data_IF_425050647977
#
_entry.id   IF_425050647977
#
_cell.length_a   1.000
_cell.length_b   1.000
_cell.length_c   1.000
_cell.angle_alpha   90.00
_cell.angle_beta   90.00
_cell.angle_gamma   90.00
#
_symmetry.space_group_name_H-M   'P 1'
#
loop_
_entity.id
_entity.type
_entity.pdbx_description
1 polymer ?
#
# COMPACT_ATOMS: atom_id res chain seq x y z
N UNK A 1 -4.79 -5.91 15.78
CA UNK A 1 -3.78 -5.51 14.40
C UNK A 1 -5.16 -5.98 12.99
N UNK A 2 -5.13 -5.16 12.28
CA UNK A 2 -5.71 -5.50 10.96
C UNK A 2 -5.17 -6.74 10.29
N UNK A 3 -5.19 -7.60 9.18
CA UNK A 3 -5.01 -8.11 8.50
C UNK A 3 -3.91 -7.51 7.85
N UNK A 4 -2.97 -8.14 7.18
CA UNK A 4 -2.10 -7.71 6.18
C UNK A 4 -2.50 -8.46 4.95
N UNK A 5 -2.79 -7.11 3.75
CA UNK A 5 -2.28 -7.69 2.24
C UNK A 5 -1.08 -7.43 1.73
N UNK A 6 -0.51 -8.19 1.45
CA UNK A 6 1.16 -8.47 0.90
C UNK A 6 0.74 -8.63 -0.81
N UNK A 7 1.73 -7.22 -1.14
CA UNK A 7 1.47 -7.23 -2.53
C UNK A 7 3.01 -6.79 -3.48
N UNK A 8 3.40 -7.39 -4.50
CA UNK A 8 4.34 -6.80 -5.25
C UNK A 8 4.07 -5.74 -6.53
N UNK A 9 4.70 -4.67 -6.21
CA UNK A 9 4.54 -3.46 -6.95
C UNK A 9 5.14 -3.40 -8.17
N UNK A 10 6.03 -4.22 -8.57
CA UNK A 10 6.85 -4.65 -9.83
C UNK A 10 6.22 -5.17 -10.91
N UNK A 11 4.25 -5.12 -10.93
CA UNK A 11 3.28 -5.27 -11.96
C UNK A 11 3.15 -3.49 -12.52
N UNK A 12 3.08 -2.63 -11.28
CA UNK A 12 2.77 -1.65 -11.30
C UNK A 12 3.71 -0.48 -12.49
N UNK A 13 4.73 -0.76 -12.79
CA UNK A 13 4.80 -0.22 -13.70
C UNK A 13 5.41 1.35 -13.35
N UNK A 14 5.24 1.75 -12.37
CA UNK A 14 5.46 3.12 -11.89
C UNK A 14 4.06 3.78 -11.46
N UNK A 15 2.98 3.06 -11.83
CA UNK A 15 1.51 3.51 -11.07
C UNK A 15 1.55 3.67 -9.95
N UNK A 16 0.33 3.75 -8.73
CA UNK A 16 -0.49 3.70 -7.73
C UNK A 16 -0.98 2.56 -8.00
N UNK A 17 -1.27 1.36 -7.04
CA UNK A 17 -2.31 0.20 -7.19
C UNK A 17 -3.69 0.62 -7.65
N UNK A 18 -4.08 1.42 -7.37
CA UNK A 18 -5.76 2.40 -7.70
C UNK A 18 -5.78 2.23 -8.85
N UNK A 19 -4.89 2.88 -9.74
CA UNK A 19 -4.42 3.06 -11.00
C UNK A 19 -4.51 1.77 -11.85
N UNK A 20 -3.67 0.78 -11.02
CA UNK A 20 -3.21 -0.59 -12.12
C UNK A 20 -4.24 -0.94 -11.95
N UNK A 21 -4.97 -1.35 -11.10
CA UNK A 21 -7.02 -2.25 -10.89
C UNK A 21 -7.27 -1.71 -11.70
N UNK A 22 -7.48 -0.51 -11.97
CA UNK A 22 -8.42 0.66 -12.95
C UNK A 22 -8.09 0.12 -14.27
N UNK A 23 -6.22 0.13 -15.03
CA UNK A 23 -5.94 0.30 -15.97
C UNK A 23 -6.19 -0.96 -16.57
N UNK A 24 -5.90 -2.00 -15.55
CA UNK A 24 -5.92 -3.91 -16.04
C UNK A 24 -7.81 -4.11 -16.15
N UNK A 25 -8.60 -3.80 -15.36
CA UNK A 25 -10.19 -3.54 -15.66
C UNK A 25 -10.66 -3.31 -16.44
N UNK A 26 -10.03 -2.37 -17.42
CA UNK A 26 -10.21 -1.65 -18.50
C UNK A 26 -10.42 -2.28 -19.60
N UNK A 27 -8.79 -3.20 -19.74
CA UNK A 27 -8.75 -4.11 -20.56
C UNK A 27 -10.04 -5.07 -20.75
N UNK A 28 -10.59 -5.42 -20.89
CA UNK A 28 -12.03 -6.22 -20.35
C UNK A 28 -13.20 -5.56 -20.87
N UNK A 29 -14.22 -6.45 -21.59
CA UNK A 29 -15.29 -5.94 -22.00
C UNK A 29 -16.04 -6.97 -20.59
N UNK A 30 -17.46 -5.75 -21.09
CA UNK A 30 -18.52 -6.58 -20.03
C UNK A 30 -19.05 -7.86 -20.52
N UNK A 31 -18.62 -8.60 -21.83
CA UNK A 31 -19.02 -9.51 -22.33
C UNK A 31 -18.14 -10.60 -21.75
N UNK A 32 -18.83 -11.32 -21.15
CA UNK A 32 -18.24 -12.69 -20.51
C UNK A 32 -17.23 -12.91 -19.22
N UNK A 33 -17.99 -12.84 -18.17
CA UNK A 33 -17.50 -13.35 -16.81
C UNK A 33 -17.45 -14.62 -16.45
N UNK A 34 -16.37 -15.52 -17.15
CA UNK A 34 -16.74 -17.30 -17.15
C UNK A 34 -15.48 -17.71 -15.94
N UNK A 35 -16.62 -18.90 -14.86
CA UNK A 35 -16.36 -19.25 -14.27
C UNK A 35 -15.56 -20.73 -14.35
N UNK A 36 -14.51 -20.93 -13.83
CA UNK A 36 -13.70 -22.27 -14.33
C UNK A 36 -13.85 -22.79 -12.62
N UNK A 37 -14.54 -24.11 -12.41
CA UNK A 37 -14.20 -24.70 -10.95
C UNK A 37 -14.68 -26.01 -10.91
N UNK A 38 -14.71 -26.51 -9.71
CA UNK A 38 -14.80 -28.15 -9.58
C UNK A 38 -16.00 -28.61 -9.76
N UNK A 39 -16.23 -30.06 -8.91
CA UNK A 39 -17.04 -31.19 -8.94
C UNK A 39 -18.46 -30.59 -8.45
N UNK A 40 -19.70 -30.89 -9.21
CA UNK A 40 -20.87 -30.47 -8.29
C UNK A 40 -20.78 -31.42 -7.50
N UNK A 41 -21.18 -31.11 -5.89
CA UNK A 41 -21.51 -32.01 -5.47
C UNK A 41 -23.30 -32.35 -5.24
N UNK A 42 -23.63 -32.90 -5.70
CA UNK A 42 -24.88 -33.39 -5.83
C UNK A 42 -25.76 -33.92 -5.06
N UNK A 43 -25.29 -34.25 -3.37
CA UNK A 43 -25.41 -34.93 -2.60
C UNK A 43 -26.44 -34.52 -1.40
N UNK A 44 -26.56 -33.37 -1.86
CA UNK A 44 -28.37 -32.57 -1.49
C UNK A 44 -29.11 -32.08 -2.24
N UNK A 45 -29.15 -32.02 -3.48
CA UNK A 45 -30.07 -31.19 -4.40
C UNK A 45 -30.29 -30.35 -4.88
N UNK A 46 -29.14 -29.63 -4.78
CA UNK A 46 -28.65 -27.88 -4.83
C UNK A 46 -27.81 -27.47 -4.65
N UNK A 47 -26.73 -27.60 -4.38
CA UNK A 47 -25.46 -26.71 -3.96
C UNK A 47 -24.14 -27.38 -4.81
N UNK A 48 -23.51 -26.36 -5.80
CA UNK A 48 -23.01 -26.87 -6.55
C UNK A 48 -21.59 -26.60 -5.51
N UNK A 49 -20.76 -26.38 -5.23
CA UNK A 49 -19.55 -26.24 -4.92
C UNK A 49 -18.46 -26.60 -5.69
N UNK A 50 -17.84 -25.24 -5.81
CA UNK A 50 -16.43 -25.10 -6.61
C UNK A 50 -15.15 -25.13 -5.74
N UNK A 51 -14.74 -26.27 -5.73
CA UNK A 51 -13.03 -26.25 -5.09
C UNK A 51 -12.01 -25.95 -6.02
N UNK A 52 -10.89 -24.93 -5.93
CA UNK A 52 -9.99 -24.51 -6.11
C UNK A 52 -10.08 -23.42 -6.57
N UNK A 53 -8.65 -22.65 -7.63
CA UNK A 53 -8.50 -21.61 -7.90
C UNK A 53 -9.09 -21.28 -8.82
N UNK A 54 -10.05 -19.75 -9.18
CA UNK A 54 -11.29 -19.59 -9.79
C UNK A 54 -10.82 -18.29 -10.73
N UNK A 55 -11.21 -18.62 -11.96
CA UNK A 55 -11.17 -17.56 -13.04
C UNK A 55 -12.25 -16.66 -13.23
N UNK A 56 -12.09 -15.10 -13.29
CA UNK A 56 -13.60 -14.08 -13.15
C UNK A 56 -13.76 -13.75 -14.23
N UNK A 57 -12.54 -13.11 -14.96
CA UNK A 57 -12.67 -11.93 -16.34
C UNK A 57 -11.77 -12.46 -17.33
N UNK A 58 -12.31 -12.80 -18.85
CA UNK A 58 -11.57 -13.43 -19.56
C UNK A 58 -11.98 -12.34 -20.71
N UNK A 59 -11.07 -11.68 -21.71
CA UNK A 59 -11.47 -10.43 -22.88
C UNK A 59 -12.77 -11.33 -24.00
N UNK A 60 -12.40 -12.52 -23.93
CA UNK A 60 -13.22 -13.04 -25.15
C UNK A 60 -14.23 -14.13 -24.41
N UNK A 61 -15.31 -14.12 -25.41
CA UNK A 61 -16.48 -15.04 -25.26
C UNK A 61 -16.31 -15.84 -25.61
N UNK A 62 -15.62 -17.23 -24.74
CA UNK A 62 -15.35 -18.76 -25.06
C UNK A 62 -16.41 -19.04 -25.64
N UNK A 63 -16.76 -19.39 -26.97
CA UNK A 63 -17.64 -20.21 -27.95
C UNK A 63 -17.97 -21.59 -27.48
N UNK A 64 -16.54 -21.93 -27.23
CA UNK A 64 -16.40 -23.57 -26.56
C UNK A 64 -16.09 -23.12 -25.83
N UNK A 65 -17.04 -24.34 -24.79
CA UNK A 65 -16.96 -24.76 -23.32
C UNK A 65 -15.59 -25.28 -22.75
N UNK A 66 -14.99 -25.90 -23.94
CA UNK A 66 -13.43 -26.39 -23.78
C UNK A 66 -11.81 -25.65 -24.12
N UNK A 67 -12.59 -24.33 -24.81
CA UNK A 67 -11.33 -23.33 -25.24
C UNK A 67 -10.60 -22.75 -24.00
N UNK A 68 -9.34 -23.13 -23.96
CA UNK A 68 -8.41 -22.46 -22.98
C UNK A 68 -9.48 -20.70 -22.69
N UNK A 69 -9.16 -19.83 -21.61
CA UNK A 69 -8.90 -18.52 -21.85
C UNK A 69 -7.51 -17.89 -22.78
N UNK A 70 -7.85 -17.49 -23.40
CA UNK A 70 -6.18 -16.90 -24.03
C UNK A 70 -5.99 -15.56 -23.97
N UNK A 71 -6.30 -14.74 -22.82
CA UNK A 71 -6.20 -13.13 -22.28
C UNK A 71 -5.82 -13.26 -20.97
N UNK A 72 -5.87 -12.12 -20.35
CA UNK A 72 -5.70 -11.80 -19.29
C UNK A 72 -7.24 -11.80 -18.20
N UNK A 73 -6.87 -12.54 -16.75
CA UNK A 73 -7.88 -12.45 -16.08
C UNK A 73 -7.50 -12.32 -14.28
N UNK A 74 -8.30 -12.58 -13.74
CA UNK A 74 -8.30 -12.48 -12.31
C UNK A 74 -8.47 -13.91 -11.66
N UNK A 75 -7.44 -14.85 -11.05
CA UNK A 75 -7.42 -15.56 -10.72
C UNK A 75 -7.99 -15.58 -9.04
N UNK A 76 -8.87 -15.63 -8.31
CA UNK A 76 -9.38 -15.83 -6.84
C UNK A 76 -9.06 -17.19 -6.42
N UNK A 77 -7.69 -17.23 -5.35
CA UNK A 77 -7.73 -18.22 -4.51
C UNK A 77 -8.15 -18.28 -3.43
N UNK A 78 -8.62 -20.12 -2.94
CA UNK A 78 -8.97 -19.98 -1.53
C UNK A 78 -9.82 -21.43 -1.47
N UNK A 79 -10.49 -21.85 -0.03
CA UNK A 79 -11.18 -22.91 0.29
C UNK A 79 -12.83 -22.96 -0.36
N UNK A 80 -13.59 -24.22 -0.93
CA UNK A 80 -14.71 -23.95 -0.92
C UNK A 80 -15.72 -22.93 -1.09
N UNK A 81 -14.92 -21.95 -2.32
CA UNK A 81 -15.44 -21.16 -2.76
C UNK A 81 -16.77 -21.56 -3.72
N UNK A 82 -18.15 -21.13 -3.48
CA UNK A 82 -19.57 -21.63 -3.78
C UNK A 82 -20.05 -20.77 -4.29
N UNK A 83 -20.86 -20.61 -5.70
CA UNK A 83 -21.99 -19.64 -5.90
C UNK A 83 -23.42 -20.57 -5.81
N UNK A 84 -24.35 -20.05 -4.80
CA UNK A 84 -25.33 -20.95 -4.43
C UNK A 84 -26.04 -20.44 -5.36
N UNK A 85 -26.51 -20.97 -6.57
CA UNK A 85 -27.66 -21.47 -7.63
C UNK A 85 -29.11 -21.82 -7.15
N UNK A 86 -29.92 -21.44 -6.42
CA UNK A 86 -31.31 -21.89 -6.09
C UNK A 86 -31.46 -23.12 -4.79
N UNK A 87 -32.44 -22.38 -4.29
CA UNK A 87 -33.32 -23.00 -3.94
C UNK A 87 -34.85 -22.09 -4.09
N UNK A 88 -35.71 -23.16 -5.13
CA UNK A 88 -37.45 -22.02 -4.86
C UNK A 88 -38.26 -22.40 -3.80
N UNK A 89 -37.84 -20.98 -3.02
CA UNK A 89 -38.65 -21.19 -1.68
C UNK A 89 -38.16 -20.99 -0.36
N UNK A 90 -36.62 -21.13 -0.64
CA UNK A 90 -36.02 -20.89 1.25
C UNK A 90 -35.65 -19.64 1.38
N UNK A 91 -35.55 -19.52 2.96
CA UNK A 91 -35.37 -18.47 3.15
C UNK A 91 -34.21 -18.06 3.55
N UNK A 92 -32.91 -18.91 3.10
CA UNK A 92 -31.85 -18.58 2.56
C UNK A 92 -30.85 -17.53 1.65
N UNK A 93 -30.38 -16.46 1.68
CA UNK A 93 -29.91 -15.54 0.67
C UNK A 93 -29.35 -16.16 -0.66
N UNK A 94 -29.78 -15.98 -1.70
CA UNK A 94 -28.05 -15.95 -3.26
C UNK A 94 -27.22 -15.50 -2.41
N UNK A 95 -26.25 -16.32 -2.84
CA UNK A 95 -24.85 -15.86 -2.35
C UNK A 95 -23.51 -16.48 -2.61
N UNK A 96 -22.24 -15.93 -2.74
CA UNK A 96 -21.04 -16.55 -2.40
C UNK A 96 -20.76 -17.29 -1.01
N UNK A 97 -20.48 -18.54 -1.05
CA UNK A 97 -19.54 -18.73 0.20
C UNK A 97 -18.23 -19.30 0.36
N UNK A 98 -17.43 -19.63 1.41
CA UNK A 98 -16.28 -19.97 1.23
C UNK A 98 -15.70 -19.22 1.62
N UNK A 99 -13.82 -19.23 1.43
CA UNK A 99 -13.03 -18.29 1.58
C UNK A 99 -12.19 -18.07 0.69
N UNK A 100 -11.66 -16.68 0.72
CA UNK A 100 -10.69 -16.47 -0.76
C UNK A 100 -9.32 -16.08 0.49
N UNK A 101 -8.21 -16.32 -0.02
CA UNK A 101 -7.02 -15.71 0.45
C UNK A 101 -6.34 -15.08 -0.11
N UNK A 102 -6.16 -15.05 -1.33
CA UNK A 102 -5.52 -14.48 -2.36
C UNK A 102 -5.96 -13.85 -3.83
N UNK A 103 -5.75 -12.73 -4.41
CA UNK A 103 -6.11 -12.43 -5.63
C UNK A 103 -4.45 -12.83 -6.47
N UNK A 104 -5.03 -13.05 -7.66
CA UNK A 104 -3.51 -13.04 -8.95
C UNK A 104 -4.28 -12.50 -10.51
N UNK A 105 -3.80 -11.23 -10.56
CA UNK A 105 -4.14 -10.82 -11.86
C UNK A 105 -2.75 -11.63 -12.80
N UNK A 106 -3.08 -11.49 -14.15
CA UNK A 106 -2.09 -12.11 -14.89
C UNK A 106 -2.48 -12.34 -16.53
N UNK A 107 -1.83 -12.98 -16.99
CA UNK A 107 -2.12 -13.12 -18.42
C UNK A 107 -2.21 -15.15 -18.63
N UNK A 108 -2.81 -15.52 -19.67
CA UNK A 108 -2.55 -17.32 -20.24
C UNK A 108 -1.79 -16.87 -20.72
N UNK A 109 -0.85 -17.82 -20.90
CA UNK A 109 0.29 -17.45 -22.08
C UNK A 109 -0.11 -19.05 -22.88
N UNK A 110 0.53 -20.63 -22.10
CA UNK A 110 -0.08 -21.37 -22.78
C UNK A 110 -0.95 -22.83 -21.83
N UNK A 111 -1.56 -22.42 -20.51
CA UNK A 111 -2.25 -22.56 -19.93
C UNK A 111 -3.55 -23.43 -20.11
N UNK A 112 -3.43 -24.20 -19.25
CA UNK A 112 -4.94 -25.58 -19.31
C UNK A 112 -5.88 -25.19 -17.94
N UNK A 113 -6.88 -25.08 -18.23
CA UNK A 113 -7.72 -25.50 -17.02
C UNK A 113 -8.22 -26.88 -17.09
N UNK A 114 -7.82 -28.00 -15.98
CA UNK A 114 -8.12 -29.46 -15.81
C UNK A 114 -9.65 -29.52 -15.84
N UNK A 115 -10.71 -28.45 -15.12
CA UNK A 115 -12.13 -28.58 -15.27
C UNK A 115 -13.06 -27.51 -16.61
N UNK A 116 -13.79 -28.00 -16.67
CA UNK A 116 -15.02 -27.52 -17.71
C UNK A 116 -15.70 -26.58 -16.84
N UNK A 117 -16.65 -25.69 -17.66
CA UNK A 117 -17.04 -24.27 -17.53
C UNK A 117 -17.94 -24.69 -16.69
N UNK A 118 -18.31 -24.16 -15.00
CA UNK A 118 -19.36 -24.69 -14.04
C UNK A 118 -19.24 -25.98 -14.06
N UNK A 119 -19.25 -26.93 -14.49
CA UNK A 119 -18.38 -28.55 -13.78
C UNK A 119 -17.32 -29.30 -14.10
N UNK A 120 -16.89 -29.82 -13.34
CA UNK A 120 -15.62 -30.59 -13.44
C UNK A 120 -14.84 -31.51 -12.21
N UNK A 121 -13.58 -32.26 -12.29
CA UNK A 121 -12.87 -32.07 -11.03
C UNK A 121 -11.99 -30.49 -10.53
N UNK A 122 -11.51 -30.68 -9.48
CA UNK A 122 -11.18 -29.43 -9.44
C UNK A 122 -10.26 -28.79 -10.49
N UNK A 123 -10.16 -27.89 -11.05
CA UNK A 123 -9.67 -27.23 -12.03
C UNK A 123 -8.06 -26.69 -12.03
N UNK A 124 -6.98 -27.51 -12.10
CA UNK A 124 -5.58 -26.84 -12.03
C UNK A 124 -5.32 -25.89 -13.21
N UNK A 125 -5.01 -24.27 -12.70
CA UNK A 125 -4.28 -23.22 -13.52
C UNK A 125 -3.18 -23.32 -13.72
N UNK A 126 -2.84 -24.11 -14.82
CA UNK A 126 -1.09 -23.76 -14.85
C UNK A 126 -0.78 -23.41 -16.34
N UNK A 127 0.25 -22.17 -16.42
CA UNK A 127 0.66 -21.51 -17.54
C UNK A 127 -0.03 -20.32 -17.77
N UNK A 128 -0.13 -19.37 -16.38
CA UNK A 128 -1.04 -18.15 -16.13
C UNK A 128 0.08 -17.47 -15.59
N UNK A 129 0.72 -16.43 -16.24
CA UNK A 129 1.67 -15.68 -15.78
C UNK A 129 1.23 -14.11 -14.78
N UNK A 130 1.73 -14.78 -13.71
CA UNK A 130 1.16 -13.57 -12.48
C UNK A 130 1.56 -12.51 -13.01
N UNK A 131 1.07 -11.36 -13.05
CA UNK A 131 1.48 -10.09 -13.06
C UNK A 131 1.80 -9.25 -12.06
N UNK A 132 0.10 -9.40 -11.20
CA UNK A 132 0.18 -8.94 -9.78
C UNK A 132 -0.41 -9.77 -8.63
N UNK A 133 0.09 -9.83 -7.70
CA UNK A 133 -0.71 -10.60 -6.62
C UNK A 133 -0.95 -10.00 -5.01
N UNK A 134 -2.11 -10.07 -4.76
CA UNK A 134 -2.20 -9.57 -3.30
C UNK A 134 -3.10 -10.85 -2.63
N UNK A 135 -2.29 -10.90 -1.80
CA UNK A 135 -2.22 -11.98 -0.65
C UNK A 135 -2.68 -11.73 0.91
N UNK A 136 -2.96 -12.44 1.30
CA UNK A 136 -3.69 -12.25 2.58
C UNK A 136 -4.91 -11.71 3.97
N UNK A 137 -6.07 -11.26 2.39
CA UNK A 137 -7.78 -11.45 2.85
C UNK A 137 -8.22 -12.30 3.96
N UNK A 138 -7.77 -13.89 3.62
CA UNK A 138 -8.52 -14.79 4.63
C UNK A 138 -9.68 -14.14 5.33
N UNK A 139 -10.62 -14.24 4.31
CA UNK A 139 -12.23 -13.72 4.72
C UNK A 139 -13.08 -15.24 4.29
N UNK A 140 -14.56 -14.97 5.17
CA UNK A 140 -14.75 -16.52 4.59
C UNK A 140 -16.33 -16.14 4.70
N UNK A 141 -16.99 -16.73 4.53
CA UNK A 141 -18.68 -16.92 4.01
C UNK A 141 -18.75 -18.05 4.38
N UNK A 142 -20.45 -18.01 5.13
CA UNK A 142 -20.86 -19.33 5.23
C UNK A 142 -22.25 -20.04 3.81
N UNK A 143 -22.37 -21.16 3.90
CA UNK A 143 -23.15 -21.36 2.91
C UNK A 143 -24.73 -20.41 3.68
N UNK A 144 -25.69 -19.73 2.16
CA UNK A 144 -26.18 -19.18 2.29
C UNK A 144 -26.58 -17.35 3.21
N UNK A 145 -24.82 -17.12 3.09
CA UNK A 145 -24.60 -15.81 3.67
C UNK A 145 -25.11 -14.53 2.52
N UNK A 146 -25.56 -15.14 1.52
CA UNK A 146 -26.80 -14.14 1.01
C UNK A 146 -25.12 -13.51 0.12
N UNK A 147 -25.90 -12.31 -0.83
CA UNK A 147 -25.28 -10.90 -1.54
C UNK A 147 -24.92 -10.13 -0.52
N UNK A 148 -25.36 -10.06 -0.08
CA UNK A 148 -24.78 -8.43 1.03
C UNK A 148 -23.78 -8.50 1.10
N UNK A 149 -23.06 -7.32 0.60
CA UNK A 149 -21.67 -7.05 0.86
C UNK A 149 -21.25 -6.51 2.14
N UNK A 150 -21.96 -5.98 3.13
CA UNK A 150 -21.79 -5.24 4.14
C UNK A 150 -21.63 -6.70 5.32
N UNK A 151 -22.31 -7.57 4.88
CA UNK A 151 -22.43 -9.22 5.75
C UNK A 151 -21.69 -9.87 4.86
N UNK A 152 -20.76 -10.23 4.14
CA UNK A 152 -20.69 -10.98 3.35
C UNK A 152 -19.23 -10.45 2.26
N UNK A 153 -18.18 -10.82 2.99
CA UNK A 153 -16.51 -10.46 2.15
C UNK A 153 -16.61 -10.65 1.67
N UNK A 154 -16.79 -11.75 1.36
CA UNK A 154 -16.71 -13.30 0.38
C UNK A 154 -17.17 -12.60 -1.19
N UNK A 155 -18.72 -12.64 -1.01
CA UNK A 155 -19.52 -11.95 -1.98
C UNK A 155 -19.11 -10.78 -2.63
N UNK A 156 -18.61 -9.85 -1.45
CA UNK A 156 -18.13 -8.53 -2.05
C UNK A 156 -17.09 -8.48 -3.10
N UNK A 157 -15.50 -9.45 -2.46
CA UNK A 157 -14.71 -9.12 -3.16
C UNK A 157 -14.91 -10.12 -4.46
N UNK A 158 -15.80 -11.13 -4.96
CA UNK A 158 -16.39 -11.72 -5.88
C UNK A 158 -16.63 -10.41 -6.69
N UNK A 159 -18.25 -9.68 -6.11
CA UNK A 159 -18.80 -9.17 -6.97
C UNK A 159 -18.07 -7.53 -7.53
N UNK A 160 -16.98 -7.01 -6.97
CA UNK A 160 -16.32 -6.20 -7.19
C UNK A 160 -15.43 -6.59 -8.66
N UNK A 161 -15.11 -7.73 -8.60
CA UNK A 161 -14.07 -7.95 -9.97
C UNK A 161 -15.26 -8.91 -10.35
N UNK A 162 -16.42 -9.22 -10.26
CA UNK A 162 -16.90 -9.67 -11.67
C UNK A 162 -17.64 -8.83 -12.30
N UNK A 163 -17.74 -7.34 -11.61
CA UNK A 163 -18.34 -6.14 -12.62
C UNK A 163 -17.06 -5.28 -13.00
N UNK A 164 -15.61 -5.88 -12.51
CA UNK A 164 -14.93 -4.60 -12.95
C UNK A 164 -14.65 -3.48 -12.10
N UNK A 165 -15.65 -3.37 -10.87
CA UNK A 165 -15.53 -2.53 -10.21
C UNK A 165 -13.96 -2.13 -8.98
N UNK A 166 -13.49 -0.98 -9.53
CA UNK A 166 -11.74 -1.05 -9.09
C UNK A 166 -12.04 -0.41 -7.64
N UNK A 167 -12.49 0.58 -7.87
CA UNK A 167 -13.03 1.16 -6.53
C UNK A 167 -14.13 0.58 -5.43
N UNK A 168 -14.81 -0.35 -6.07
CA UNK A 168 -15.72 -1.66 -4.95
C UNK A 168 -14.33 -2.46 -4.49
N UNK A 169 -13.10 -2.86 -5.21
CA UNK A 169 -12.07 -4.13 -4.63
C UNK A 169 -11.65 -3.10 -4.14
N UNK A 170 -10.71 -1.42 -4.31
CA UNK A 170 -10.27 -0.72 -3.35
C UNK A 170 -10.75 -0.74 -1.98
N UNK A 171 -12.21 -0.36 -1.82
CA UNK A 171 -12.88 0.15 -0.66
C UNK A 171 -12.84 -1.07 0.40
N UNK A 172 -12.95 -2.56 -0.45
CA UNK A 172 -12.28 -3.75 0.34
C UNK A 172 -10.97 -3.59 0.97
N UNK A 173 -9.95 -3.32 -0.11
CA UNK A 173 -8.50 -3.57 0.53
C UNK A 173 -8.28 -2.09 1.57
N UNK A 174 -8.71 -1.19 1.72
CA UNK A 174 -8.85 0.02 2.84
C UNK A 174 -8.97 -0.92 4.14
N UNK A 175 -9.63 -1.73 4.19
CA UNK A 175 -9.85 -2.42 5.70
C UNK A 175 -8.61 -2.98 6.36
N UNK A 176 -7.57 -3.59 5.19
CA UNK A 176 -6.43 -4.01 5.48
C UNK A 176 -4.96 -2.88 6.02
N UNK A 177 -3.89 -3.35 6.66
CA UNK A 177 -2.99 -2.48 6.30
C UNK A 177 -1.64 -3.82 5.27
N UNK A 178 -1.15 -2.71 4.77
CA UNK A 178 -0.66 -2.90 2.80
C UNK A 178 0.70 -3.29 3.49
N UNK A 179 1.28 -4.16 2.87
CA UNK A 179 3.06 -4.56 3.29
C UNK A 179 2.83 -4.92 1.10
N UNK A 180 3.26 -3.43 0.99
CA UNK A 180 4.12 -3.29 -0.54
C UNK A 180 5.00 -2.69 -1.02
N UNK A 181 5.51 -3.87 -1.59
CA UNK A 181 7.25 -3.81 -2.14
C UNK A 181 7.43 -3.62 -3.51
N UNK A 182 8.06 -2.11 -3.69
CA UNK A 182 8.81 -1.63 -5.00
C UNK A 182 9.65 -2.75 -5.53
N UNK A 183 9.78 -2.06 -6.86
CA UNK A 183 10.73 -2.64 -7.72
C UNK A 183 12.20 -2.35 -8.14
N UNK A 184 12.73 -2.33 -9.55
CA UNK A 184 14.04 -1.87 -9.44
C UNK A 184 13.67 -0.18 -10.05
N UNK A 185 12.25 -0.15 -10.62
CA UNK A 185 12.22 1.55 -11.47
C UNK A 185 11.26 2.20 -10.40
N UNK A 186 11.26 3.12 -11.03
CA UNK A 186 10.30 4.48 -10.52
C UNK A 186 9.30 3.81 -10.03
N UNK A 187 8.64 3.91 -8.55
CA UNK A 187 7.32 3.30 -8.56
C UNK A 187 6.96 4.30 -7.55
N UNK A 188 5.18 3.93 -7.64
CA UNK A 188 4.14 4.59 -6.87
C UNK A 188 3.76 4.15 -6.12
N UNK A 189 3.61 4.44 -4.53
CA UNK A 189 3.00 3.45 -3.74
C UNK A 189 1.91 4.21 -2.57
N UNK A 190 1.42 4.02 -2.51
CA UNK A 190 0.00 4.55 -1.58
C UNK A 190 -0.04 3.29 -0.96
N UNK A 191 -0.05 3.81 0.67
CA UNK A 191 -0.64 3.28 1.71
C UNK A 191 -2.01 3.79 1.92
N UNK A 192 -2.96 2.76 2.77
CA UNK A 192 -4.28 2.88 3.34
C UNK A 192 -3.99 3.91 4.58
N UNK A 193 -5.35 3.12 5.36
CA UNK A 193 -5.74 4.22 6.88
C UNK A 193 -4.87 3.13 7.88
N UNK A 194 -3.96 2.23 7.80
CA UNK A 194 -3.90 1.23 8.97
C UNK A 194 -2.25 1.24 9.13
N UNK A 195 -1.41 0.68 9.69
CA UNK A 195 -0.25 0.93 10.29
C UNK A 195 0.18 -0.37 8.77
N UNK A 196 1.02 0.67 7.76
CA UNK A 196 1.56 0.07 5.97
C UNK A 196 3.06 -0.28 6.48
N UNK A 197 3.39 -1.02 5.45
CA UNK A 197 4.65 -0.93 4.98
C UNK A 197 4.77 -0.83 3.85
N UNK A 198 5.58 0.39 3.52
CA UNK A 198 5.76 0.69 2.03
C UNK A 198 7.48 0.84 1.72
N UNK A 199 7.80 -0.50 0.48
CA UNK A 199 9.39 -0.04 0.21
C UNK A 199 9.53 -0.19 -1.42
N UNK A 200 10.15 1.34 -1.46
CA UNK A 200 10.46 1.57 -3.02
C UNK A 200 10.99 0.80 -3.37
N UNK A 201 12.37 0.17 -3.17
CA UNK A 201 13.10 -0.51 -3.57
C UNK A 201 14.18 0.22 -4.24
N UNK A 202 14.55 0.61 -5.47
CA UNK A 202 15.49 1.09 -6.00
C UNK A 202 14.78 1.62 -7.47
N UNK A 203 15.32 3.41 -7.45
CA UNK A 203 14.37 3.57 -8.42
C UNK A 203 14.16 5.38 -7.52
N UNK A 204 13.34 6.07 -8.43
CA UNK A 204 12.91 6.98 -7.46
C UNK A 204 11.62 7.39 -6.96
N UNK A 205 11.64 6.57 -6.21
CA UNK A 205 10.05 6.21 -5.85
C UNK A 205 9.88 7.32 -4.77
N UNK A 206 8.14 7.23 -4.78
CA UNK A 206 6.84 7.67 -4.93
C UNK A 206 6.19 7.30 -3.46
N UNK A 207 6.54 7.50 -2.00
CA UNK A 207 6.09 6.74 -1.26
C UNK A 207 5.15 7.45 0.00
N UNK A 208 3.81 7.29 0.10
CA UNK A 208 2.44 8.13 0.35
C UNK A 208 1.52 7.61 1.42
N UNK A 209 1.51 7.37 2.73
CA UNK A 209 0.54 7.29 3.57
C UNK A 209 -0.48 8.10 3.94
N UNK A 210 -1.56 8.23 4.51
CA UNK A 210 -2.55 8.56 5.00
C UNK A 210 -2.69 8.38 6.46
N UNK A 211 -2.90 7.55 7.04
CA UNK A 211 -2.90 6.88 8.39
C UNK A 211 -2.70 6.07 9.12
N UNK A 212 -1.63 6.19 10.21
CA UNK A 212 -1.37 4.79 10.78
C UNK A 212 0.13 5.22 11.18
N UNK A 213 0.14 4.40 12.27
CA UNK A 213 1.92 3.78 12.53
C UNK A 213 2.59 3.18 11.49
N UNK A 214 3.30 3.93 10.73
CA UNK A 214 3.94 3.53 9.30
C UNK A 214 5.38 2.87 8.94
N UNK A 215 5.75 1.75 8.60
CA UNK A 215 6.94 2.22 7.96
C UNK A 215 7.56 1.87 6.62
N UNK A 216 7.86 3.26 6.63
CA UNK A 216 8.29 3.86 4.83
C UNK A 216 9.62 3.82 4.48
N UNK A 217 10.32 2.93 3.85
CA UNK A 217 11.68 2.50 2.98
C UNK A 217 11.66 2.72 1.57
N UNK A 218 12.47 4.43 0.94
CA UNK A 218 12.70 4.87 -0.23
C UNK A 218 13.91 3.60 -0.75
N UNK A 219 14.76 3.38 -0.32
CA UNK A 219 15.31 2.79 -0.98
C UNK A 219 17.36 3.01 -1.25
N UNK A 220 17.07 3.27 -2.74
CA UNK A 220 18.37 3.59 -4.10
C UNK A 220 17.42 4.33 -4.67
N UNK A 221 17.83 5.64 -4.90
CA UNK A 221 17.53 6.62 -5.66
C UNK A 221 17.08 8.32 -5.10
N UNK A 222 16.43 9.18 -5.66
CA UNK A 222 16.20 10.06 -5.38
C UNK A 222 14.63 9.61 -4.50
N UNK A 223 13.68 9.39 -3.55
CA UNK A 223 12.62 9.16 -2.80
C UNK A 223 11.95 10.60 -2.69
N UNK A 224 10.65 10.24 -2.67
CA UNK A 224 9.75 11.45 -1.62
C UNK A 224 8.79 10.78 -0.66
N UNK A 225 8.89 10.17 0.19
CA UNK A 225 8.24 9.62 1.46
C UNK A 225 7.61 10.92 2.09
N UNK A 226 6.04 10.96 2.11
CA UNK A 226 4.93 11.38 3.35
C UNK A 226 4.05 10.56 4.56
N UNK A 227 4.73 10.71 5.48
CA UNK A 227 4.24 10.11 6.51
C UNK A 227 3.03 10.07 6.69
N UNK A 228 2.03 10.92 6.79
CA UNK A 228 0.62 10.94 6.80
C UNK A 228 0.32 11.60 8.10
N UNK A 229 -0.51 10.89 8.86
CA UNK A 229 -1.02 10.95 10.26
C UNK A 229 -0.77 9.38 11.25
N UNK A 230 0.20 9.67 12.02
CA UNK A 230 0.43 9.01 13.15
C UNK A 230 1.49 9.00 13.38
N UNK A 231 2.17 7.94 14.68
CA UNK A 231 4.11 8.20 14.28
C UNK A 231 4.70 7.04 13.67
N UNK A 232 4.89 7.69 12.70
CA UNK A 232 6.01 6.72 11.50
C UNK A 232 7.22 6.60 11.58
N UNK A 233 7.81 5.58 10.79
CA UNK A 233 9.46 5.73 10.70
C UNK A 233 9.72 5.39 9.38
N UNK A 234 10.07 6.79 9.02
CA UNK A 234 10.46 7.01 7.43
C UNK A 234 12.10 7.15 7.23
N UNK A 235 11.99 6.10 6.20
CA UNK A 235 13.81 6.39 5.71
C UNK A 235 14.27 6.02 4.44
N UNK A 236 14.70 7.17 4.17
CA UNK A 236 14.78 7.92 2.58
C UNK A 236 16.00 6.73 2.01
N UNK A 237 17.03 6.63 2.76
CA UNK A 237 18.22 5.40 1.92
C UNK A 237 19.30 6.24 1.52
N UNK A 238 19.23 5.70 0.10
CA UNK A 238 20.46 6.36 -0.38
C UNK A 238 20.05 6.93 -1.78
N UNK A 239 20.69 8.99 -2.28
CA UNK A 239 20.27 9.52 -2.92
C UNK A 239 20.13 10.74 -2.27
N UNK A 240 19.28 11.53 -2.69
CA UNK A 240 18.63 12.88 -2.46
C UNK A 240 17.27 12.99 -2.53
N UNK A 241 17.14 12.49 -0.80
CA UNK A 241 15.66 12.44 -0.71
C UNK A 241 14.79 13.70 0.58
N UNK A 242 13.30 13.69 -0.44
CA UNK A 242 12.43 14.37 0.11
C UNK A 242 12.02 13.34 1.10
N UNK A 243 12.09 13.80 2.49
CA UNK A 243 10.97 12.67 3.42
C UNK A 243 10.71 13.79 4.55
N UNK A 244 8.85 13.53 4.18
CA UNK A 244 7.54 15.16 5.32
C UNK A 244 6.94 13.76 5.95
N UNK A 245 7.36 13.92 7.64
CA UNK A 245 6.37 13.08 8.65
C UNK A 245 4.84 13.26 8.74
N UNK A 246 4.63 14.84 8.28
CA UNK A 246 2.94 15.55 8.50
C UNK A 246 2.90 15.61 9.82
N UNK A 247 2.09 14.57 10.36
CA UNK A 247 1.78 14.99 11.56
C UNK A 247 1.91 13.64 12.39
N UNK A 248 2.62 13.78 13.32
CA UNK A 248 2.48 12.83 14.67
C UNK A 248 3.93 12.85 15.51
N UNK A 249 4.95 11.87 16.01
CA UNK A 249 5.84 12.02 16.41
C UNK A 249 6.41 10.96 15.93
N UNK A 250 7.00 11.17 14.58
CA UNK A 250 7.79 10.19 13.88
C UNK A 250 9.13 10.49 13.82
N UNK A 251 10.09 9.22 13.42
CA UNK A 251 11.24 8.92 13.20
C UNK A 251 11.67 9.02 11.83
N UNK A 252 12.31 10.17 11.32
CA UNK A 252 12.96 10.11 9.96
C UNK A 252 14.57 10.23 10.11
N UNK A 253 14.89 8.98 9.10
CA UNK A 253 15.89 8.79 8.45
C UNK A 253 16.53 9.21 7.15
N UNK A 254 17.33 10.70 7.17
CA UNK A 254 17.75 10.87 5.63
C UNK A 254 18.43 9.34 4.64
N UNK A 255 19.64 9.20 5.08
CA UNK A 255 20.55 8.57 5.03
C UNK A 255 21.50 8.67 4.25
N UNK A 256 21.98 8.67 2.97
CA UNK A 256 23.08 8.97 2.31
C UNK A 256 22.49 9.78 1.19
N UNK A 257 23.30 11.12 1.37
CA UNK A 257 23.07 11.42 -0.35
C UNK A 257 22.74 13.49 0.49
N UNK A 258 22.15 14.31 -0.34
CA UNK A 258 21.69 15.83 0.16
C UNK A 258 19.96 15.81 0.59
N UNK A 259 19.45 14.89 1.52
CA UNK A 259 18.22 15.18 1.96
C UNK A 259 17.43 16.01 2.32
N UNK A 260 16.41 16.55 2.09
CA UNK A 260 14.87 17.32 2.99
C UNK A 260 14.23 16.77 3.82
N UNK A 261 14.29 17.12 4.59
CA UNK A 261 13.91 16.57 5.80
C UNK A 261 12.76 17.44 7.05
N UNK A 262 11.41 17.18 7.00
CA UNK A 262 10.67 17.91 7.55
C UNK A 262 9.94 16.67 8.43
N UNK A 263 10.35 16.80 9.79
CA UNK A 263 9.10 16.30 10.69
C UNK A 263 7.86 16.70 10.10
N UNK A 264 7.01 17.85 11.03
CA UNK A 264 5.68 18.50 10.70
C UNK A 264 5.10 18.57 12.02
N UNK A 265 3.90 18.44 12.27
CA UNK A 265 3.70 18.53 13.74
C UNK A 265 3.80 17.37 14.38
N UNK A 266 4.00 17.77 15.57
CA UNK A 266 4.41 16.77 16.57
C UNK A 266 5.82 16.86 17.39
N UNK A 267 6.41 15.74 17.48
CA UNK A 267 7.70 15.21 18.70
C UNK A 267 8.34 14.93 17.79
N UNK A 268 9.17 15.46 16.59
CA UNK A 268 9.64 14.69 15.86
C UNK A 268 11.02 14.01 16.19
N UNK A 269 11.79 13.00 15.69
CA UNK A 269 13.45 12.82 15.53
C UNK A 269 13.81 12.65 14.13
N UNK A 270 14.74 13.14 13.69
CA UNK A 270 15.38 13.42 12.69
C UNK A 270 16.88 13.42 12.36
N UNK A 271 17.11 12.29 11.69
CA UNK A 271 18.52 12.06 11.78
C UNK A 271 19.15 12.11 10.49
N UNK A 272 19.83 12.89 9.63
CA UNK A 272 20.19 13.47 8.05
C UNK A 272 20.78 12.67 7.91
N UNK A 273 21.76 11.93 8.27
CA UNK A 273 22.90 10.92 8.17
C UNK A 273 24.28 11.72 7.09
N UNK A 274 24.42 10.85 6.07
CA UNK A 274 25.62 11.48 5.26
C UNK A 274 25.20 12.61 4.21
N UNK A 275 25.75 13.75 4.23
CA UNK A 275 25.42 14.22 3.03
C UNK A 275 25.36 16.55 3.65
N UNK A 276 24.87 17.00 2.43
CA UNK A 276 24.41 18.45 3.12
C UNK A 276 22.92 18.20 3.49
N UNK A 277 22.45 18.14 4.14
CA UNK A 277 20.93 18.24 4.70
C UNK A 277 20.10 19.09 5.06
N UNK A 278 19.41 19.57 4.54
CA UNK A 278 17.95 20.39 4.94
C UNK A 278 17.51 20.01 5.80
N UNK A 279 17.42 20.58 6.91
CA UNK A 279 16.12 20.40 7.82
C UNK A 279 15.20 21.72 7.85
N UNK A 280 14.17 21.48 7.63
CA UNK A 280 13.15 22.45 7.41
C UNK A 280 12.24 22.09 8.61
N UNK A 281 12.04 23.65 8.88
CA UNK A 281 11.39 23.78 10.13
C UNK A 281 9.85 24.60 10.14
N UNK A 282 8.35 23.68 10.52
CA UNK A 282 7.40 24.62 10.26
C UNK A 282 6.53 25.01 11.04
N UNK A 283 5.71 25.93 11.39
CA UNK A 283 5.41 26.64 12.40
C UNK A 283 4.06 24.84 13.00
N UNK A 284 4.31 24.48 14.15
CA UNK A 284 3.73 23.42 15.22
C UNK A 284 4.21 22.21 15.30
N UNK A 285 5.30 22.31 14.83
CA UNK A 285 6.18 21.32 15.12
C UNK A 285 6.66 21.55 16.33
N UNK A 286 6.49 20.65 17.08
CA UNK A 286 6.19 20.72 18.81
C UNK A 286 7.87 20.95 19.37
N UNK A 287 8.44 19.75 19.86
CA UNK A 287 9.48 19.91 20.24
C UNK A 287 10.44 18.71 19.03
N UNK A 288 11.35 19.22 18.34
CA UNK A 288 12.15 18.55 17.50
C UNK A 288 12.88 18.09 17.87
N UNK A 289 13.84 17.28 17.77
CA UNK A 289 15.50 16.44 17.63
C UNK A 289 15.93 16.44 16.31
N UNK A 290 17.03 16.78 16.27
CA UNK A 290 17.97 16.44 14.63
C UNK A 290 19.06 16.24 16.05
N UNK A 291 19.34 14.89 15.71
CA UNK A 291 20.30 14.03 15.83
C UNK A 291 21.55 13.67 15.79
N UNK A 292 22.02 14.91 14.38
CA UNK A 292 23.34 14.67 13.71
C UNK A 292 23.76 15.80 13.32
N UNK A 293 22.99 17.55 13.82
CA UNK A 293 23.30 17.97 12.80
C UNK A 293 24.77 18.77 12.54
N UNK A 294 25.27 18.52 11.06
CA UNK A 294 26.57 18.67 11.05
C UNK A 294 27.11 20.36 10.54
N UNK A 295 27.48 20.97 11.60
CA UNK A 295 27.41 22.65 11.11
C UNK A 295 28.91 22.67 10.03
N UNK A 296 28.29 23.63 8.99
CA UNK A 296 28.76 24.11 7.91
C UNK A 296 28.79 22.93 6.60
N UNK A 297 27.77 22.20 6.80
CA UNK A 297 27.63 21.23 5.81
C UNK A 297 25.84 21.54 5.87
N UNK A 298 25.18 20.73 6.90
CA UNK A 298 23.74 21.30 6.89
C UNK A 298 23.85 22.59 7.13
N UNK A 299 21.93 22.72 6.92
CA UNK A 299 20.99 23.50 6.66
C UNK A 299 19.80 23.27 7.63
N UNK A 300 19.28 24.66 8.98
CA UNK A 300 18.34 24.30 9.00
C UNK A 300 17.51 25.75 8.17
N UNK A 301 16.30 24.67 7.79
CA UNK A 301 15.53 25.66 7.10
C UNK A 301 14.52 26.36 7.83
N UNK A 302 14.58 27.82 8.26
CA UNK A 302 13.51 28.72 9.49
C UNK A 302 12.31 29.03 8.46
N UNK A 303 12.64 29.15 6.96
CA UNK A 303 11.39 30.72 6.24
C UNK A 303 10.13 30.64 6.99
N UNK A 304 9.83 29.34 7.04
CA UNK A 304 8.08 29.35 7.32
C UNK A 304 8.03 29.94 8.94
N UNK A 305 9.20 30.06 9.65
CA UNK A 305 8.76 30.60 10.80
C UNK A 305 8.21 31.85 10.96
N UNK A 306 8.99 32.95 10.02
CA UNK A 306 8.49 34.46 10.07
C UNK A 306 9.75 35.08 10.94
N UNK A 307 11.18 34.42 11.09
CA UNK A 307 12.27 34.52 11.75
C UNK A 307 13.28 34.97 10.70
N UNK A 308 13.90 36.24 10.98
CA UNK A 308 14.99 36.65 10.23
C UNK A 308 16.47 36.78 10.31
N UNK A 309 17.03 36.26 11.58
CA UNK A 309 18.08 35.92 12.49
C UNK A 309 17.85 35.03 13.41
N UNK A 310 19.13 34.58 13.55
CA UNK A 310 19.55 34.13 14.59
C UNK A 310 19.04 34.36 16.20
N UNK A 311 18.95 35.76 16.15
CA UNK A 311 18.88 36.68 17.40
C UNK A 311 17.20 36.62 17.66
N UNK A 312 16.37 36.23 16.76
CA UNK A 312 15.13 36.11 17.10
C UNK A 312 14.71 34.48 17.99
N UNK A 313 15.62 33.50 18.10
CA UNK A 313 15.41 32.72 19.00
C UNK A 313 16.06 32.98 20.04
N UNK A 314 15.61 32.10 21.34
CA UNK A 314 15.73 32.09 22.68
C UNK A 314 16.62 30.81 22.54
N UNK A 315 18.27 30.71 22.82
CA UNK A 315 18.96 29.54 23.10
C UNK A 315 19.09 29.23 24.20
N UNK A 316 18.88 27.96 24.84
CA UNK A 316 19.24 26.93 25.85
C UNK A 316 20.64 25.91 25.20
N UNK A 317 21.59 25.77 26.43
CA UNK A 317 22.25 24.47 26.11
C UNK A 317 21.97 23.94 27.24
N UNK A 318 21.71 22.24 27.04
CA UNK A 318 21.81 20.81 27.95
C UNK A 318 22.96 19.94 27.92
N UNK A 319 23.26 18.85 28.46
CA UNK A 319 23.91 17.97 28.18
C UNK A 319 24.04 17.09 26.80
N UNK A 320 23.28 17.34 26.11
CA UNK A 320 23.15 16.60 24.72
C UNK A 320 23.20 17.73 23.48
N UNK A 321 23.25 19.18 23.94
CA UNK A 321 23.44 20.26 22.39
C UNK A 321 23.17 21.47 22.73
N UNK A 322 22.21 22.64 21.92
CA UNK A 322 21.55 23.26 22.16
C UNK A 322 20.54 23.29 22.04
N UNK A 323 19.51 23.68 22.50
CA UNK A 323 17.86 24.08 22.18
C UNK A 323 17.40 25.47 21.85
N UNK A 324 16.98 25.38 20.17
CA UNK A 324 16.55 26.94 19.71
C UNK A 324 14.99 26.73 20.31
N UNK A 325 14.81 28.17 20.64
CA UNK A 325 13.04 28.32 21.41
C UNK A 325 12.71 29.57 20.41
N UNK A 326 11.34 29.57 20.38
CA UNK A 326 10.51 30.30 19.55
C UNK A 326 9.41 30.00 20.63
N UNK A 327 8.08 30.96 20.13
CA UNK A 327 6.84 30.92 21.10
C UNK A 327 6.53 29.27 21.25
N UNK A 328 6.22 28.59 20.04
CA UNK A 328 5.45 27.27 19.85
C UNK A 328 6.82 26.12 19.34
N UNK A 329 7.42 26.66 19.09
CA UNK A 329 8.50 25.85 18.29
C UNK A 329 10.01 25.79 19.04
N UNK A 330 9.88 24.06 19.16
CA UNK A 330 11.40 23.68 20.29
C UNK A 330 12.27 23.16 18.97
N UNK A 331 13.65 22.94 18.89
CA UNK A 331 14.80 22.66 17.92
C UNK A 331 15.52 22.20 18.76
N UNK A 332 15.63 20.64 18.78
CA UNK A 332 16.86 20.26 20.22
C UNK A 332 18.19 19.95 18.97
N UNK A 333 19.21 20.41 18.97
CA UNK A 333 20.43 20.25 18.44
C UNK A 333 21.07 19.24 18.91
N UNK A 334 21.24 18.02 18.44
CA UNK A 334 22.25 16.91 19.63
C UNK A 334 23.85 17.46 18.81
N UNK A 335 24.66 17.25 19.97
CA UNK A 335 26.27 17.53 19.18
C UNK A 335 26.49 18.70 18.86
N UNK A 336 25.80 19.37 18.67
CA UNK A 336 26.42 20.85 18.52
C UNK A 336 26.18 22.19 19.92
N UNK A 337 27.25 22.63 19.63
CA UNK A 337 27.40 23.46 20.75
C UNK A 337 27.19 24.98 20.35
N UNK A 338 27.19 26.02 21.32
CA UNK A 338 26.31 27.14 21.15
C UNK A 338 27.51 28.66 20.01
N UNK A 339 28.53 28.09 20.72
CA UNK A 339 29.68 28.57 19.81
C UNK A 339 30.11 28.23 18.38
N UNK A 340 29.36 27.17 17.82
CA UNK A 340 29.01 27.22 16.43
C UNK A 340 27.54 27.57 15.72
N UNK A 341 26.70 28.18 16.64
CA UNK A 341 25.44 28.43 15.90
C UNK A 341 26.18 30.10 15.40
N UNK A 342 25.79 30.04 13.99
CA UNK A 342 25.97 31.57 13.30
C UNK A 342 25.20 31.74 12.19
N UNK A 343 24.82 32.54 11.79
CA UNK A 343 23.21 32.38 10.74
C UNK A 343 23.46 31.44 9.59
N UNK A 344 24.82 31.65 9.16
CA UNK A 344 25.21 31.00 7.91
C UNK A 344 24.56 29.26 7.88
N UNK A 345 24.37 28.99 9.29
CA UNK A 345 23.72 27.27 9.00
C UNK A 345 22.02 27.82 8.88
N UNK A 346 21.38 28.40 8.48
CA UNK A 346 19.92 29.03 8.52
C UNK A 346 19.92 29.28 7.85
N UNK A 347 18.28 29.31 6.91
CA UNK A 347 18.07 29.69 5.44
C UNK A 347 16.46 30.23 6.37
N UNK A 348 16.73 31.73 6.28
CA UNK A 348 15.27 32.68 6.43
C UNK A 348 14.76 33.15 5.69
#
# INVERSE_FOLDING_TARGET
MANTLTIDASAMNGVNLTTWINEYFAQFTTASTAFYGGTPDSAYGGTYYMNGSQVLATLNELVDETATPTDSGVLIEGSDIAYDFMHYGSSYGHGISGSIDSLTFGTWIDGTTTGTRGIGAEGEITGYDASLIIDGFDVSAAAGAGTDTTTNATYEIYSAIRNLDADALEAVMERYALEVYGSSGDDTIDGFAFDDVLIGGAGNDSLLNSQGADLMLGGLGRDTILGGYGADSLQGGAGADLIIGNQGADVILGGAGADTLRGGLGMDTVTGGAGADTFEIVPGGARDTITDFTVGTDVLDVSALGVDSLSDFAIRTNETGVELRLDTVRIQLDGVSAAELTNDIFVF
#
